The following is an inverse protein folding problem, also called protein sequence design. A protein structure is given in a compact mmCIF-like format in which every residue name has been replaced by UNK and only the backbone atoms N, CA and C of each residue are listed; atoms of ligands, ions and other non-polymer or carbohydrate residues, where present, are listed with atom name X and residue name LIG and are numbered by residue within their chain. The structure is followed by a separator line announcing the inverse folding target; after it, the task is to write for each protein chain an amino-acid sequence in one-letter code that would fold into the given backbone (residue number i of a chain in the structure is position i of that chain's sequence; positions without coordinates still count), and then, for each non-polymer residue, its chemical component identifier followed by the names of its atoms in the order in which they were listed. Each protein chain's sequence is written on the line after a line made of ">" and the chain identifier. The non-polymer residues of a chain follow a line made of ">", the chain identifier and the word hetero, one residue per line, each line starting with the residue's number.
data_IF_204508919226
#
_entry.id   IF_204508919226
#
_cell.length_a   1.000
_cell.length_b   1.000
_cell.length_c   1.000
_cell.angle_alpha   90.00
_cell.angle_beta   90.00
_cell.angle_gamma   90.00
#
_symmetry.space_group_name_H-M   'P 1'
#
loop_
_entity.id
_entity.type
_entity.pdbx_description
1 polymer ?
#
# COMPACT_ATOMS: atom_id res chain seq x y z
N UNK A 1 -16.47 20.05 -1.59
CA UNK A 1 -15.29 20.57 -2.80
C UNK A 1 -13.52 20.15 -2.16
N UNK A 2 -13.11 19.50 -3.57
CA UNK A 2 -11.47 18.96 -3.22
C UNK A 2 -10.71 20.38 -2.43
N UNK A 3 -10.04 19.83 -1.65
CA UNK A 3 -9.00 20.61 -0.41
C UNK A 3 -7.71 20.30 -0.48
N UNK A 4 -6.87 21.30 -1.33
CA UNK A 4 -5.51 21.50 -1.26
C UNK A 4 -4.93 21.44 -0.09
N UNK A 5 -4.68 20.19 0.16
CA UNK A 5 -3.55 19.51 1.50
C UNK A 5 -2.46 19.25 1.12
N UNK A 6 -1.37 19.54 2.24
CA UNK A 6 0.46 18.74 2.07
C UNK A 6 -0.05 17.13 2.65
N UNK A 7 0.56 16.47 1.94
CA UNK A 7 1.15 14.47 2.84
C UNK A 7 2.34 14.88 3.60
N UNK A 8 2.34 14.71 4.87
CA UNK A 8 3.43 14.57 5.95
C UNK A 8 3.57 13.45 6.18
N UNK A 9 5.01 13.41 5.82
CA UNK A 9 5.63 11.90 6.08
C UNK A 9 7.40 12.16 6.34
N UNK A 10 7.55 10.76 6.62
CA UNK A 10 9.15 10.79 6.61
C UNK A 10 9.54 11.69 7.74
N UNK A 11 8.74 11.94 9.18
CA UNK A 11 9.29 12.45 10.59
C UNK A 11 10.43 11.25 11.29
N UNK A 12 11.82 11.82 11.20
CA UNK A 12 12.72 10.87 11.98
C UNK A 12 13.47 11.96 12.51
N UNK A 13 13.47 11.44 14.02
CA UNK A 13 14.75 12.11 15.14
C UNK A 13 15.65 10.99 15.68
N UNK A 14 17.37 11.14 14.86
CA UNK A 14 18.08 10.48 15.22
C UNK A 14 18.16 9.86 16.64
N UNK A 15 18.40 8.28 16.99
CA UNK A 15 18.18 7.98 18.17
C UNK A 15 18.74 9.02 19.33
N UNK A 16 20.12 9.48 19.41
CA UNK A 16 20.78 9.79 20.57
C UNK A 16 20.18 11.38 20.59
N UNK A 17 18.75 11.79 19.91
CA UNK A 17 18.17 13.33 19.78
C UNK A 17 16.68 13.30 20.76
N UNK A 18 16.05 12.34 20.80
CA UNK A 18 14.32 11.21 20.84
C UNK A 18 14.34 12.30 22.35
N UNK A 19 14.75 12.50 22.99
CA UNK A 19 14.38 13.03 24.63
C UNK A 19 14.91 14.53 24.79
N UNK A 20 15.16 15.08 23.22
CA UNK A 20 15.70 16.73 23.11
C UNK A 20 14.67 17.00 22.73
N UNK A 21 13.46 17.04 22.25
CA UNK A 21 12.16 17.53 22.26
C UNK A 21 12.44 17.90 20.80
N UNK A 22 12.88 17.77 19.68
CA UNK A 22 13.15 17.80 18.42
C UNK A 22 12.23 17.93 17.47
N UNK A 23 11.25 16.85 17.54
CA UNK A 23 10.55 16.44 16.80
C UNK A 23 9.26 17.65 16.75
N UNK A 24 8.68 18.28 18.28
CA UNK A 24 7.97 19.64 18.04
C UNK A 24 8.54 20.51 17.05
N UNK A 25 9.85 20.78 17.03
CA UNK A 25 10.45 22.02 16.68
C UNK A 25 10.42 21.15 14.55
N UNK A 26 10.58 20.39 14.41
CA UNK A 26 10.41 20.14 12.88
C UNK A 26 8.92 20.23 12.66
N UNK A 27 7.81 19.63 13.14
CA UNK A 27 6.77 19.85 13.34
C UNK A 27 6.31 21.25 12.74
N UNK A 28 6.85 22.07 13.99
CA UNK A 28 6.43 23.37 14.12
C UNK A 28 7.26 24.37 12.67
N UNK A 29 8.41 23.97 12.00
CA UNK A 29 9.35 24.42 11.02
C UNK A 29 8.89 24.21 9.94
N UNK A 30 8.07 22.75 9.75
CA UNK A 30 7.34 22.61 7.89
C UNK A 30 6.05 23.14 8.22
N UNK A 31 5.67 23.30 9.10
CA UNK A 31 3.81 24.08 9.38
C UNK A 31 4.22 25.25 8.90
N UNK A 32 5.26 26.05 9.16
CA UNK A 32 5.27 27.11 9.06
C UNK A 32 5.28 27.15 7.32
N UNK A 33 6.90 26.77 7.06
CA UNK A 33 6.94 26.87 5.79
C UNK A 33 5.99 26.20 4.78
N UNK A 34 4.66 25.51 5.04
CA UNK A 34 3.52 25.24 4.26
C UNK A 34 2.80 26.03 4.34
N UNK A 35 2.46 26.95 4.98
CA UNK A 35 1.28 27.99 5.47
C UNK A 35 2.11 29.08 4.85
N UNK A 36 3.70 29.46 4.29
CA UNK A 36 3.82 30.06 3.83
C UNK A 36 3.89 30.23 2.21
N UNK A 37 3.01 29.08 1.89
CA UNK A 37 2.49 28.38 0.33
C UNK A 37 1.30 28.60 0.42
N UNK A 38 0.35 28.75 1.68
CA UNK A 38 -1.01 29.20 1.86
C UNK A 38 -1.67 27.70 1.73
N UNK A 39 -0.97 27.01 1.80
CA UNK A 39 -1.56 25.74 2.67
C UNK A 39 -1.53 25.63 3.99
N UNK A 40 -3.03 25.00 4.40
CA UNK A 40 -3.83 25.26 5.80
C UNK A 40 -3.60 24.21 6.67
N UNK A 41 -3.93 23.28 5.38
CA UNK A 41 -4.33 21.49 5.82
C UNK A 41 -3.18 20.74 5.50
N UNK A 42 -3.28 19.54 6.27
CA UNK A 42 -2.38 18.42 6.55
C UNK A 42 -2.99 16.85 6.41
N UNK A 43 -2.70 16.10 5.51
CA UNK A 43 -3.03 14.61 5.95
C UNK A 43 -1.51 13.91 6.40
N UNK A 44 -1.68 13.29 7.32
CA UNK A 44 -0.35 12.56 7.91
C UNK A 44 -0.70 10.66 8.73
N UNK A 45 -0.04 9.79 7.92
CA UNK A 45 -0.35 8.73 9.05
C UNK A 45 0.70 8.02 9.94
N UNK A 46 0.46 7.68 11.01
CA UNK A 46 1.72 7.26 12.13
C UNK A 46 0.85 5.65 12.71
N UNK A 47 2.20 5.02 12.86
CA UNK A 47 1.93 3.46 13.28
C UNK A 47 1.80 3.84 14.87
N UNK A 48 1.39 4.87 15.62
CA UNK A 48 1.62 5.10 17.11
C UNK A 48 -0.15 6.05 16.82
N UNK A 49 -0.57 5.79 18.69
CA UNK A 49 -2.09 6.70 18.38
C UNK A 49 -1.17 7.89 19.17
N UNK A 50 -2.09 8.99 18.08
CA UNK A 50 -2.00 10.32 18.54
C UNK A 50 -3.48 10.69 18.96
N UNK A 51 -3.95 12.24 20.25
CA UNK A 51 -5.42 12.56 19.57
C UNK A 51 -5.83 13.33 18.74
N UNK A 52 -6.85 13.45 17.66
CA UNK A 52 -7.90 12.06 17.58
C UNK A 52 -7.48 11.20 15.93
N UNK A 53 -7.40 10.20 15.93
CA UNK A 53 -7.49 9.90 14.59
C UNK A 53 -9.16 10.24 13.67
N UNK A 54 -8.97 10.16 12.20
CA UNK A 54 -9.99 10.30 11.55
C UNK A 54 -9.89 8.88 10.86
N UNK A 55 -9.72 7.80 11.31
CA UNK A 55 -9.76 6.41 10.71
C UNK A 55 -8.42 5.32 11.15
N UNK A 56 -8.74 4.41 11.26
CA UNK A 56 -7.83 3.08 11.44
C UNK A 56 -7.50 2.26 10.71
N UNK A 57 -6.34 1.81 10.49
CA UNK A 57 -6.03 0.26 9.52
C UNK A 57 -5.64 -0.67 10.04
N UNK A 58 -5.89 -1.22 10.07
CA UNK A 58 -5.07 -2.82 10.14
C UNK A 58 -4.20 -3.21 9.27
N UNK A 59 -2.80 -3.36 9.04
CA UNK A 59 -2.13 -4.37 8.47
C UNK A 59 -2.11 -5.59 8.15
N UNK A 60 -2.37 -5.92 6.95
CA UNK A 60 -2.59 -7.75 6.59
C UNK A 60 -1.12 -8.11 5.73
N UNK A 61 -0.31 -9.33 5.93
CA UNK A 61 0.45 -9.59 5.25
C UNK A 61 0.20 -11.35 4.55
N UNK A 62 0.09 -11.44 3.21
CA UNK A 62 0.06 -12.67 2.92
C UNK A 62 1.75 -13.01 2.48
N UNK A 63 2.37 -14.23 2.95
CA UNK A 63 3.65 -15.15 2.47
C UNK A 63 3.83 -15.42 1.40
N UNK A 64 5.09 -14.68 0.37
CA UNK A 64 5.31 -15.31 -0.51
C UNK A 64 6.07 -16.40 -0.79
N UNK A 65 6.84 -16.10 0.24
CA UNK A 65 8.36 -17.01 0.65
C UNK A 65 8.68 -17.14 2.16
N UNK A 66 7.25 -18.42 2.46
CA UNK A 66 6.85 -18.59 4.03
C UNK A 66 8.73 -19.07 4.71
N UNK A 67 9.30 -20.09 3.82
CA UNK A 67 10.81 -20.55 3.96
C UNK A 67 11.38 -19.11 4.79
N UNK A 68 11.58 -18.35 3.41
CA UNK A 68 12.91 -17.14 4.14
C UNK A 68 12.09 -16.67 5.38
N UNK A 69 10.46 -16.41 5.69
CA UNK A 69 9.62 -15.63 6.41
C UNK A 69 9.85 -16.21 8.13
N UNK A 70 10.16 -17.45 8.09
CA UNK A 70 10.25 -18.06 9.05
C UNK A 70 11.83 -18.49 9.34
N UNK A 71 12.59 -17.96 8.66
CA UNK A 71 14.48 -18.10 9.22
C UNK A 71 14.32 -17.01 9.81
N UNK A 72 13.62 -15.80 9.51
CA UNK A 72 13.97 -14.48 9.68
C UNK A 72 13.67 -14.05 10.96
N UNK A 73 12.24 -15.14 11.44
CA UNK A 73 11.41 -14.22 12.30
C UNK A 73 10.67 -13.46 12.54
N UNK A 74 10.05 -12.97 11.08
CA UNK A 74 8.99 -11.91 10.16
C UNK A 74 7.67 -13.04 10.37
N UNK A 75 7.43 -14.27 10.81
CA UNK A 75 6.14 -15.07 11.01
C UNK A 75 6.80 -16.51 11.49
N UNK A 76 5.88 -16.64 12.27
CA UNK A 76 5.43 -18.45 12.95
C UNK A 76 4.89 -19.24 12.07
N UNK A 77 5.28 -20.45 12.71
CA UNK A 77 4.24 -21.45 12.05
C UNK A 77 2.93 -21.35 13.14
N UNK A 78 1.69 -21.15 12.75
CA UNK A 78 0.92 -22.03 13.74
C UNK A 78 1.14 -23.46 14.51
N UNK A 79 -0.07 -23.41 15.45
CA UNK A 79 0.45 -24.80 15.91
C UNK A 79 -0.40 -25.88 15.19
N UNK A 80 0.20 -26.81 14.89
CA UNK A 80 0.22 -28.22 13.65
C UNK A 80 0.81 -28.20 12.57
N UNK A 81 1.53 -26.80 12.36
CA UNK A 81 2.19 -26.32 10.83
C UNK A 81 3.20 -26.81 10.76
N UNK A 82 3.61 -27.69 9.64
CA UNK A 82 5.08 -27.96 9.75
C UNK A 82 5.20 -27.09 8.69
N UNK A 83 6.77 -26.43 8.08
CA UNK A 83 7.09 -25.61 7.04
C UNK A 83 6.57 -25.90 5.25
N UNK A 84 6.51 -27.56 5.10
CA UNK A 84 6.09 -27.92 3.81
C UNK A 84 4.74 -27.28 4.10
N UNK A 85 3.99 -27.67 5.18
CA UNK A 85 2.46 -27.51 5.33
C UNK A 85 1.99 -25.83 4.82
N UNK A 86 2.80 -24.95 5.08
CA UNK A 86 2.77 -23.62 5.20
C UNK A 86 3.01 -23.49 3.68
N UNK A 87 4.02 -24.02 3.40
CA UNK A 87 4.68 -24.16 1.72
C UNK A 87 3.26 -24.06 0.49
N UNK A 88 2.97 -25.61 1.11
CA UNK A 88 1.83 -25.79 0.11
C UNK A 88 0.49 -24.90 0.14
N UNK A 89 0.25 -24.05 1.53
CA UNK A 89 -0.79 -24.01 1.82
C UNK A 89 -0.98 -21.98 0.87
N UNK A 90 0.30 -21.80 0.98
CA UNK A 90 0.59 -20.44 0.53
C UNK A 90 1.26 -20.25 -0.99
N UNK A 91 1.12 -21.54 -1.88
CA UNK A 91 1.29 -21.59 -3.44
C UNK A 91 0.94 -20.93 -3.74
N UNK A 92 1.52 -20.32 -4.96
CA UNK A 92 0.50 -19.23 -5.97
C UNK A 92 0.70 -20.01 -7.25
N UNK A 93 0.14 -19.92 -8.58
CA UNK A 93 0.37 -20.26 -10.01
C UNK A 93 1.57 -19.53 -10.09
N UNK A 94 1.97 -20.34 -11.41
CA UNK A 94 3.32 -19.82 -12.02
C UNK A 94 3.19 -18.61 -13.06
N UNK A 95 1.47 -18.64 -13.67
CA UNK A 95 1.40 -17.47 -14.72
C UNK A 95 -0.29 -16.82 -13.72
N UNK A 96 -0.34 -15.54 -14.43
CA UNK A 96 -1.71 -15.08 -14.53
C UNK A 96 -2.82 -15.37 -14.97
N UNK A 97 -4.09 -14.82 -14.67
CA UNK A 97 -4.89 -15.49 -14.86
C UNK A 97 -5.92 -14.33 -15.93
N UNK A 98 -5.72 -13.10 -15.83
CA UNK A 98 -6.86 -12.14 -15.94
C UNK A 98 -6.03 -11.84 -17.51
N UNK A 99 -7.12 -12.24 -18.57
CA UNK A 99 -6.78 -11.70 -20.28
C UNK A 99 -6.40 -10.14 -20.00
N UNK A 100 -5.26 -10.31 -21.29
CA UNK A 100 -5.08 -8.39 -21.10
C UNK A 100 -4.66 -7.67 -20.17
N UNK A 101 -3.62 -8.76 -19.24
CA UNK A 101 -3.04 -8.04 -17.92
C UNK A 101 -1.51 -7.75 -18.61
N UNK A 102 -1.07 -6.66 -18.57
CA UNK A 102 0.31 -5.68 -19.13
C UNK A 102 0.60 -5.48 -18.20
N UNK A 103 2.28 -4.84 -18.11
CA UNK A 103 2.67 -3.34 -17.59
C UNK A 103 2.31 -2.15 -18.21
N UNK A 104 1.86 -1.42 -17.27
CA UNK A 104 1.36 -0.03 -17.34
C UNK A 104 2.61 1.16 -18.57
N UNK A 105 1.67 1.75 -19.68
CA UNK A 105 2.64 2.15 -20.51
C UNK A 105 2.62 3.38 -20.25
N UNK A 106 3.21 4.62 -21.18
CA UNK A 106 3.13 6.13 -20.93
C UNK A 106 1.20 6.31 -21.41
N UNK A 107 1.32 5.46 -22.89
CA UNK A 107 -0.12 6.00 -23.31
C UNK A 107 -0.96 5.65 -22.60
N UNK A 108 -1.01 5.13 -21.82
CA UNK A 108 -2.61 4.52 -20.46
C UNK A 108 -2.75 5.72 -19.67
N UNK A 109 -1.57 6.75 -18.83
CA UNK A 109 -1.37 7.23 -18.31
C UNK A 109 -2.78 8.24 -18.09
N UNK A 110 -3.32 8.39 -18.83
CA UNK A 110 -4.83 9.42 -18.88
C UNK A 110 -6.19 8.73 -18.70
N UNK A 111 -6.06 7.52 -19.38
CA UNK A 111 -7.04 6.30 -19.16
C UNK A 111 -7.30 5.74 -17.57
N UNK A 112 -5.61 5.67 -17.12
CA UNK A 112 -5.15 5.24 -15.22
C UNK A 112 -5.96 6.25 -14.70
N UNK A 113 -5.70 7.49 -15.36
CA UNK A 113 -6.15 9.03 -14.64
C UNK A 113 -7.91 9.23 -14.13
N UNK A 114 -8.67 8.86 -15.46
CA UNK A 114 -9.79 8.54 -15.54
C UNK A 114 -11.01 7.58 -14.76
N UNK A 115 -10.32 6.01 -14.45
CA UNK A 115 -10.59 5.18 -13.97
C UNK A 115 -10.36 5.77 -12.33
N UNK A 116 -9.06 5.95 -11.89
CA UNK A 116 -8.22 6.24 -10.63
C UNK A 116 -9.54 7.64 -9.93
N UNK A 117 -9.92 8.27 -10.60
CA UNK A 117 -10.30 9.22 -10.15
C UNK A 117 -11.73 9.15 -10.24
N UNK A 118 -12.44 8.37 -10.67
CA UNK A 118 -13.94 8.01 -11.01
C UNK A 118 -14.39 6.78 -9.69
N UNK A 119 -13.09 5.90 -9.55
CA UNK A 119 -13.26 4.88 -8.45
C UNK A 119 -13.13 5.48 -7.20
N UNK A 120 -12.10 6.21 -7.04
CA UNK A 120 -12.02 6.67 -5.89
C UNK A 120 -13.16 8.42 -4.91
N UNK A 121 -13.93 8.27 -6.01
CA UNK A 121 -15.43 9.24 -5.59
C UNK A 121 -16.16 8.83 -4.59
N UNK A 122 -15.73 7.25 -4.30
CA UNK A 122 -16.83 6.34 -3.57
C UNK A 122 -16.33 6.61 -1.86
N UNK A 123 -15.29 6.87 -1.81
CA UNK A 123 -14.66 7.19 -0.62
C UNK A 123 -14.32 8.20 0.20
N UNK A 124 -14.45 8.63 1.39
CA UNK A 124 -14.48 10.50 1.86
C UNK A 124 -13.00 10.60 1.90
N UNK A 125 -12.15 9.96 2.10
CA UNK A 125 -11.01 10.97 2.12
C UNK A 125 -9.97 10.05 0.82
N UNK A 126 -10.67 10.73 0.02
CA UNK A 126 -9.25 9.86 -1.32
C UNK A 126 -8.32 11.35 -2.47
N UNK A 127 -7.40 11.39 -2.32
CA UNK A 127 -6.74 12.06 -3.47
C UNK A 127 -7.05 12.18 -4.95
N UNK A 128 -7.19 13.59 -5.65
CA UNK A 128 -7.35 13.73 -6.79
C UNK A 128 -6.66 13.97 -7.29
N UNK A 129 -6.11 12.87 -8.36
CA UNK A 129 -4.76 13.70 -9.48
C UNK A 129 -4.89 13.91 -10.70
N UNK A 130 -3.96 14.40 -11.12
CA UNK A 130 -4.08 15.17 -12.63
C UNK A 130 -3.03 13.90 -13.21
N UNK A 131 -2.74 14.30 -14.50
CA UNK A 131 -2.41 13.20 -15.32
C UNK A 131 -1.02 13.24 -14.79
N UNK A 132 -0.08 14.15 -14.42
CA UNK A 132 1.36 14.07 -14.12
C UNK A 132 1.42 13.92 -13.17
N UNK A 133 0.74 13.80 -12.08
CA UNK A 133 0.79 12.97 -10.34
C UNK A 133 0.20 11.29 -10.91
N UNK A 134 -0.35 10.89 -12.00
CA UNK A 134 -0.88 9.55 -12.13
C UNK A 134 0.45 8.77 -12.76
N UNK A 135 1.25 10.22 -13.90
CA UNK A 135 2.40 9.51 -14.38
C UNK A 135 3.52 9.62 -13.61
N UNK A 136 3.72 9.75 -12.43
CA UNK A 136 4.31 10.45 -11.26
C UNK A 136 4.15 8.97 -10.42
N UNK A 137 3.17 8.47 -10.06
CA UNK A 137 3.05 7.53 -9.24
C UNK A 137 2.53 6.11 -9.72
N UNK A 138 2.15 5.78 -10.85
CA UNK A 138 1.92 4.88 -11.20
C UNK A 138 2.83 4.13 -12.55
N UNK A 139 3.53 5.09 -13.19
CA UNK A 139 4.24 4.59 -14.07
C UNK A 139 5.62 3.83 -14.11
N UNK A 140 5.58 2.12 -13.75
CA UNK A 140 6.44 1.30 -13.34
C UNK A 140 7.85 1.70 -13.44
N UNK A 141 8.21 1.81 -12.13
CA UNK A 141 9.91 1.96 -11.97
C UNK A 141 10.51 0.68 -11.37
N UNK A 142 11.79 0.43 -12.09
CA UNK A 142 12.40 -0.67 -11.11
C UNK A 142 12.80 -0.55 -9.92
N UNK A 143 12.45 -2.19 -9.29
CA UNK A 143 12.00 -1.75 -7.77
C UNK A 143 11.72 -0.49 -6.93
N UNK A 144 10.58 0.03 -7.42
CA UNK A 144 10.43 1.13 -6.95
C UNK A 144 8.69 1.17 -6.87
N UNK A 145 8.16 0.97 -7.80
CA UNK A 145 6.51 0.99 -8.50
C UNK A 145 6.41 -0.05 -9.21
N UNK A 146 5.19 -1.19 -9.34
CA UNK A 146 5.10 -2.07 -10.11
C UNK A 146 3.87 -2.42 -10.67
N UNK A 147 3.37 -1.56 -11.70
CA UNK A 147 1.76 -1.40 -11.76
C UNK A 147 1.90 -1.97 -12.78
N UNK A 148 0.35 -2.69 -13.44
CA UNK A 148 -0.43 -3.37 -14.19
C UNK A 148 -1.62 -2.84 -14.83
N UNK A 149 -2.36 -2.90 -15.65
CA UNK A 149 -3.21 -2.69 -16.82
C UNK A 149 -3.94 -3.52 -17.09
N UNK A 150 -5.36 -3.83 -17.47
CA UNK A 150 -6.21 -4.69 -17.87
C UNK A 150 -6.53 -4.07 -19.50
N UNK A 151 -6.35 -4.63 -20.11
CA UNK A 151 -6.96 -3.93 -21.63
C UNK A 151 -7.78 -4.95 -22.04
N UNK A 152 -9.47 -4.63 -22.26
CA UNK A 152 -10.31 -5.28 -22.41
C UNK A 152 -10.45 -5.57 -24.21
N UNK A 153 -11.10 -6.54 -25.07
CA UNK A 153 -11.11 -6.90 -26.14
C UNK A 153 -11.00 -5.81 -26.68
N UNK A 154 -11.88 -4.81 -26.29
CA UNK A 154 -12.14 -3.32 -27.14
C UNK A 154 -11.04 -2.74 -27.27
N UNK A 155 -9.92 -2.44 -26.72
CA UNK A 155 -8.65 -2.02 -26.50
C UNK A 155 -8.87 -0.73 -25.33
N UNK A 156 -9.95 -0.51 -24.63
CA UNK A 156 -10.18 0.28 -23.37
C UNK A 156 -9.66 -0.09 -22.16
N UNK A 157 -8.91 0.15 -21.26
CA UNK A 157 -8.37 -0.45 -20.15
C UNK A 157 -9.98 -0.24 -18.90
N UNK A 158 -10.16 -1.52 -18.23
CA UNK A 158 -10.86 -1.60 -17.84
C UNK A 158 -10.83 -1.69 -16.23
N UNK A 159 -9.55 -2.31 -15.98
CA UNK A 159 -8.81 -2.48 -14.57
C UNK A 159 -7.49 -2.33 -14.64
N UNK A 160 -6.98 -1.80 -13.32
CA UNK A 160 -5.65 -1.84 -13.01
C UNK A 160 -4.94 -1.78 -11.38
N UNK A 161 -3.72 -2.79 -10.97
CA UNK A 161 -3.35 -2.90 -10.31
C UNK A 161 -1.87 -2.52 -10.23
N UNK A 162 -1.46 -1.63 -8.72
CA UNK A 162 -0.12 -1.51 -7.77
C UNK A 162 0.62 -1.65 -6.34
N UNK A 163 1.80 -2.07 -6.84
CA UNK A 163 2.22 -1.91 -5.32
C UNK A 163 3.83 -1.33 -5.57
N UNK A 164 3.69 -1.36 -4.19
CA UNK A 164 5.74 -0.34 -4.36
C UNK A 164 6.73 -1.34 -3.33
N UNK A 165 7.39 -1.61 -3.98
CA UNK A 165 8.65 -2.16 -3.40
C UNK A 165 9.48 -1.66 -1.85
N UNK A 166 9.39 -1.75 -1.05
CA UNK A 166 9.73 -1.16 0.45
C UNK A 166 10.71 -2.47 0.88
N UNK A 167 11.85 -2.29 0.55
CA UNK A 167 12.72 -3.01 1.42
C UNK A 167 13.13 -2.89 2.93
N UNK A 168 13.59 -4.01 4.03
CA UNK A 168 13.42 -4.26 4.82
C UNK A 168 15.04 -4.96 5.59
N UNK A 169 15.66 -3.95 6.08
CA UNK A 169 16.82 -4.64 6.51
C UNK A 169 16.93 -6.27 7.53
N UNK A 170 17.08 -6.57 7.57
CA UNK A 170 17.01 -8.06 8.45
C UNK A 170 18.42 -7.92 9.52
N UNK A 171 17.93 -7.51 10.85
CA UNK A 171 19.01 -7.46 11.51
C UNK A 171 19.84 -8.62 12.20
N UNK A 172 21.36 -8.70 12.03
CA UNK A 172 21.48 -9.86 12.96
C UNK A 172 21.61 -11.46 12.42
N UNK A 173 20.82 -11.33 11.28
CA UNK A 173 20.95 -12.84 10.78
C UNK A 173 21.91 -13.26 9.71
N UNK A 174 22.66 -14.40 9.72
CA UNK A 174 23.83 -15.03 8.79
C UNK A 174 23.84 -14.98 8.00
N UNK A 175 22.45 -15.94 7.19
CA UNK A 175 22.31 -15.67 5.89
C UNK A 175 21.92 -14.23 5.31
N UNK A 176 20.35 -14.73 5.72
CA UNK A 176 19.70 -13.02 5.21
C UNK A 176 20.11 -11.45 5.38
N UNK A 177 20.04 -11.12 4.61
CA UNK A 177 20.48 -9.36 4.82
C UNK A 177 19.08 -8.85 4.70
N UNK A 178 18.13 -8.96 3.71
CA UNK A 178 17.54 -8.17 3.28
C UNK A 178 15.64 -8.92 3.24
N UNK A 179 14.71 -8.23 3.48
CA UNK A 179 13.53 -8.84 3.19
C UNK A 179 12.70 -7.74 1.90
N UNK A 180 12.10 -8.58 1.06
CA UNK A 180 11.84 -7.72 0.10
C UNK A 180 10.42 -7.67 0.09
N UNK A 181 9.79 -6.90 0.50
CA UNK A 181 8.42 -6.30 0.54
C UNK A 181 7.62 -5.40 -0.63
N UNK A 182 6.48 -6.20 -0.87
CA UNK A 182 5.74 -5.28 -1.69
C UNK A 182 4.75 -5.00 -0.70
N UNK A 183 3.73 -3.82 -0.88
CA UNK A 183 2.89 -2.90 -0.20
C UNK A 183 1.67 -2.67 -1.65
N UNK A 184 0.57 -3.00 -1.43
CA UNK A 184 -0.54 -2.75 -2.16
C UNK A 184 -0.43 -1.30 -2.16
N UNK A 185 -0.61 -0.69 -2.79
CA UNK A 185 -1.11 0.77 -3.26
C UNK A 185 -2.17 1.23 -3.74
N UNK A 186 -2.92 1.62 -4.97
CA UNK A 186 -4.02 1.70 -5.85
C UNK A 186 -4.63 0.49 -6.32
N UNK A 187 -5.78 -0.22 -6.28
CA UNK A 187 -6.06 -1.15 -7.46
C UNK A 187 -7.61 -0.98 -7.37
N UNK A 188 -8.16 -0.63 -8.74
CA UNK A 188 -9.18 -0.37 -9.43
C UNK A 188 -9.69 -1.39 -10.15
N UNK A 189 -10.93 -1.69 -10.05
CA UNK A 189 -11.65 -2.56 -10.48
C UNK A 189 -13.08 -2.40 -11.21
N UNK A 190 -13.13 -3.10 -12.18
CA UNK A 190 -14.55 -2.41 -12.93
C UNK A 190 -15.20 -3.89 -13.89
N UNK A 191 -14.39 -4.69 -14.29
CA UNK A 191 -14.85 -5.66 -15.16
C UNK A 191 -14.30 -6.65 -14.25
N UNK A 192 -12.63 -6.74 -13.61
CA UNK A 192 -12.35 -8.09 -13.94
C UNK A 192 -12.50 -7.92 -11.90
N UNK A 193 -13.43 -9.13 -11.25
CA UNK A 193 -13.22 -9.12 -9.92
C UNK A 193 -12.11 -8.93 -8.97
N UNK A 194 -11.98 -8.02 -8.37
CA UNK A 194 -11.39 -7.62 -7.27
C UNK A 194 -10.17 -8.93 -7.02
N UNK A 195 -10.85 -9.58 -6.87
CA UNK A 195 -10.25 -11.13 -6.23
C UNK A 195 -9.01 -11.55 -6.97
N UNK A 196 -9.65 -11.62 -8.35
CA UNK A 196 -8.82 -12.50 -9.03
C UNK A 196 -7.39 -11.26 -9.46
N UNK A 197 -7.77 -9.84 -9.62
CA UNK A 197 -7.27 -9.20 -10.07
C UNK A 197 -6.00 -9.21 -8.99
N UNK A 198 -6.09 -9.06 -7.28
CA UNK A 198 -5.35 -8.98 -6.31
C UNK A 198 -4.47 -10.66 -6.00
N UNK A 199 -5.41 -12.18 -6.49
CA UNK A 199 -4.70 -12.68 -6.68
C UNK A 199 -3.50 -12.69 -7.79
N UNK A 200 -3.87 -12.11 -9.21
CA UNK A 200 -2.56 -11.70 -9.93
C UNK A 200 -1.65 -11.02 -9.44
N UNK A 201 -2.18 -10.32 -8.73
CA UNK A 201 -0.76 -8.68 -8.20
C UNK A 201 0.10 -10.05 -6.83
N UNK A 202 -0.53 -10.92 -6.59
CA UNK A 202 0.19 -11.85 -5.34
C UNK A 202 1.23 -12.67 -6.77
N UNK A 203 1.03 -13.17 -7.87
CA UNK A 203 1.76 -14.33 -8.15
C UNK A 203 2.67 -13.49 -9.39
N UNK A 204 2.32 -12.10 -9.79
CA UNK A 204 3.53 -11.28 -10.17
C UNK A 204 4.46 -10.80 -9.23
N UNK A 205 3.97 -10.38 -8.30
CA UNK A 205 4.88 -10.59 -7.08
C UNK A 205 5.68 -11.74 -6.39
N UNK A 206 5.56 -12.53 -6.64
CA UNK A 206 5.98 -13.84 -6.41
C UNK A 206 6.89 -13.92 -7.76
N UNK A 207 6.70 -13.72 -8.61
CA UNK A 207 7.65 -14.09 -9.96
C UNK A 207 8.63 -13.06 -10.00
N UNK A 208 8.54 -11.73 -9.18
CA UNK A 208 9.13 -10.55 -8.67
C UNK A 208 10.55 -11.25 -7.88
N UNK A 209 10.10 -12.18 -7.11
CA UNK A 209 11.09 -12.31 -5.87
C UNK A 209 10.59 -11.57 -4.65
N UNK A 210 9.53 -11.40 -4.50
CA UNK A 210 9.15 -10.75 -3.41
C UNK A 210 8.80 -11.85 -2.75
N UNK A 211 8.96 -11.13 -1.23
CA UNK A 211 8.83 -12.45 -0.06
C UNK A 211 7.75 -12.51 1.00
N UNK A 212 6.75 -10.89 0.87
CA UNK A 212 5.81 -10.61 1.52
C UNK A 212 5.13 -9.96 0.80
N UNK A 213 3.69 -10.23 0.45
CA UNK A 213 3.04 -9.18 0.06
C UNK A 213 1.72 -8.50 1.33
N UNK A 214 1.88 -6.86 1.32
CA UNK A 214 1.21 -5.91 2.38
C UNK A 214 0.24 -5.73 2.26
N UNK A 215 -0.87 -5.07 2.85
CA UNK A 215 -1.87 -4.79 2.47
C UNK A 215 -2.56 -3.99 3.39
N UNK A 216 -3.46 -2.69 3.55
CA UNK A 216 -4.61 -2.25 5.13
C UNK A 216 -5.41 -3.01 4.42
N UNK A 217 -6.20 -2.95 5.25
CA UNK A 217 -8.15 -3.04 5.47
C UNK A 217 -8.76 -1.69 5.03
N UNK A 218 -8.01 -1.12 3.79
CA UNK A 218 -8.66 0.12 3.52
C UNK A 218 -9.38 0.35 2.35
N UNK A 219 -10.54 1.03 1.74
CA UNK A 219 -11.05 0.37 0.44
C UNK A 219 -12.01 -0.36 0.48
N UNK A 220 -12.10 -0.95 -0.48
CA UNK A 220 -12.32 -2.42 -0.54
C UNK A 220 -11.69 -3.75 -0.59
N UNK A 221 -10.49 -3.80 0.10
CA UNK A 221 -9.36 -4.72 0.39
C UNK A 221 -9.98 -5.93 1.24
N UNK A 222 -10.77 -5.40 2.05
CA UNK A 222 -11.16 -6.46 3.20
C UNK A 222 -12.05 -7.96 2.70
N UNK A 223 -12.92 -7.47 1.48
CA UNK A 223 -12.96 -8.35 0.67
C UNK A 223 -12.33 -9.84 0.01
N UNK A 224 -10.88 -9.76 0.11
CA UNK A 224 -10.25 -10.48 -0.81
C UNK A 224 -9.47 -11.14 0.46
N UNK A 225 -8.88 -10.15 1.09
CA UNK A 225 -7.72 -10.39 2.42
C UNK A 225 -8.15 -11.68 2.78
N UNK A 226 -8.83 -12.47 3.55
CA UNK A 226 -9.14 -13.79 4.10
C UNK A 226 -9.44 -14.61 3.04
N UNK A 227 -10.14 -14.55 1.78
CA UNK A 227 -9.67 -15.48 0.75
C UNK A 227 -8.53 -15.70 -0.10
N UNK A 228 -7.47 -14.76 -0.12
CA UNK A 228 -6.31 -14.59 -0.74
C UNK A 228 -5.25 -14.92 0.47
N UNK A 229 -5.70 -15.35 2.23
CA UNK A 229 -5.05 -16.10 2.95
C UNK A 229 -4.42 -14.49 3.16
N UNK A 230 -4.59 -13.79 3.56
CA UNK A 230 -3.37 -12.81 4.09
C UNK A 230 -3.84 -12.67 5.56
N UNK A 231 -2.37 -12.98 6.36
CA UNK A 231 -2.88 -12.90 7.80
C UNK A 231 -3.30 -11.52 8.44
N UNK A 232 -3.61 -11.18 9.55
CA UNK A 232 -3.65 -10.14 10.53
C UNK A 232 -2.40 -9.69 10.98
N UNK A 233 -1.75 -8.76 10.65
CA UNK A 233 -0.96 -7.84 11.00
C UNK A 233 -1.41 -7.75 12.66
N UNK A 234 -0.03 -7.21 13.26
CA UNK A 234 0.12 -6.42 14.53
C UNK A 234 0.13 -4.70 14.76
N UNK A 235 0.58 -4.60 13.51
CA UNK A 235 0.22 -2.77 13.17
C UNK A 235 -1.10 -2.36 12.77
N UNK A 236 -1.28 -1.53 13.14
CA UNK A 236 -2.45 -0.70 12.70
C UNK A 236 -1.70 0.79 12.18
N UNK A 237 -2.71 1.38 11.24
CA UNK A 237 -2.04 2.59 10.41
C UNK A 237 -3.19 3.55 11.00
N UNK A 238 -2.62 4.85 11.83
CA UNK A 238 -3.89 5.84 12.13
C UNK A 238 -3.59 6.63 11.07
N UNK A 239 -4.97 7.39 10.45
CA UNK A 239 -5.27 8.46 9.61
C UNK A 239 -5.02 9.93 10.22
N UNK A 240 -4.59 11.05 10.56
CA UNK A 240 -4.69 12.26 10.70
C UNK A 240 -5.19 13.54 9.73
N UNK A 241 -5.95 14.06 10.19
CA UNK A 241 -6.23 15.60 9.10
C UNK A 241 -5.43 16.77 10.42
N UNK A 242 -4.99 17.28 9.92
CA UNK A 242 -4.27 18.67 10.51
C UNK A 242 -5.08 19.36 10.09
N UNK A 243 -5.30 20.97 11.31
CA UNK A 243 -6.49 21.83 10.99
C UNK A 243 -7.42 21.78 10.33
N UNK A 244 -8.35 20.20 10.16
CA UNK A 244 -9.36 20.08 10.02
C UNK A 244 -10.30 18.95 10.99
N UNK A 245 -12.01 19.27 11.01
CA UNK A 245 -12.20 18.92 11.88
C UNK A 245 -13.26 17.89 10.56
N UNK A 246 -13.75 16.64 11.15
CA UNK A 246 -14.67 15.81 10.76
C UNK A 246 -15.01 14.57 11.28
N UNK A 247 -15.94 13.74 11.53
CA UNK A 247 -16.47 12.78 11.81
C UNK A 247 -15.33 11.65 11.84
N UNK A 248 -15.06 10.68 12.32
CA UNK A 248 -14.10 9.60 12.37
C UNK A 248 -14.93 8.91 11.27
N UNK A 249 -14.16 7.45 10.46
CA UNK A 249 -14.52 7.03 9.44
C UNK A 249 -14.63 5.62 9.48
N UNK A 250 -15.04 4.69 9.05
CA UNK A 250 -14.49 3.46 8.97
C UNK A 250 -13.43 3.02 7.80
N UNK A 251 -12.26 2.36 8.21
CA UNK A 251 -11.26 1.64 6.80
C UNK A 251 -12.02 1.90 5.49
N UNK A 252 -13.13 0.96 5.27
CA UNK A 252 -13.77 1.20 4.02
C UNK A 252 -14.06 2.54 3.24
N UNK A 253 -13.59 3.14 4.22
CA UNK A 253 -14.23 5.10 3.78
C UNK A 253 -12.69 5.80 3.42
N UNK A 254 -11.96 5.38 3.36
CA UNK A 254 -10.34 5.49 3.34
C UNK A 254 -10.05 5.21 2.10
#
# INVERSE_FOLDING_TARGET
>A
SVKKMVEINFLCVHKKLRSKRVAPVLIREITRRVNLEGIFQAVYTAGVILPKPVATCRYWHRSLNPRKLVEVKFSHLSRNMTLQRTMKLYRLPDATKTSGLRPMEQKDTKAVQELINTYLKQFNLAPVMDEEEVAHWFLPRDHIIDTYVVEGSNGILTDFLSFYTLPSTVMHHPVHKSLKAAYSFYNIHTETPLLDLMNDALIIAKLKGFDVFNALDLMENKTFLEKLKFGIGDGNLQYYLYNWRCPGMESEKV
#
